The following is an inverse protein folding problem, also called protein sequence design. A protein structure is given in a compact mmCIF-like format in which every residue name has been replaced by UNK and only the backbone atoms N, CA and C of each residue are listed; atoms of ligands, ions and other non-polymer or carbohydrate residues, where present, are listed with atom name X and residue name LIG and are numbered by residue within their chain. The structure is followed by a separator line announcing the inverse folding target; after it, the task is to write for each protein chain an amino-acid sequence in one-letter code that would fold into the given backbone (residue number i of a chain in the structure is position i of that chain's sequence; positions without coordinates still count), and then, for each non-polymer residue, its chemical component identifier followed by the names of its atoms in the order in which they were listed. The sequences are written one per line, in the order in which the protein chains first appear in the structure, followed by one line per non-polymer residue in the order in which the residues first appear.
data_IF_620726003999
#
_entry.id   IF_620726003999
#
_cell.length_a   1.000
_cell.length_b   1.000
_cell.length_c   1.000
_cell.angle_alpha   90.00
_cell.angle_beta   90.00
_cell.angle_gamma   90.00
#
_symmetry.space_group_name_H-M   'P 1'
#
loop_
_entity.id
_entity.type
_entity.pdbx_description
1 polymer ?
#
# COMPACT_ATOMS: atom_id res chain seq x y z
N UNK A 1 -23.41 16.63 1.24
CA UNK A 1 -22.61 17.90 2.08
C UNK A 1 -21.59 18.22 1.09
N UNK A 2 -21.51 18.75 0.16
CA UNK A 2 -20.93 19.05 -0.64
C UNK A 2 -19.12 19.78 -0.46
N UNK A 3 -18.24 19.77 -0.20
CA UNK A 3 -16.85 20.45 -0.10
C UNK A 3 -16.58 21.29 -0.89
N UNK A 4 -17.44 22.81 -1.68
CA UNK A 4 -17.00 23.13 -2.88
C UNK A 4 -15.41 24.21 -1.61
N UNK A 5 -14.04 23.81 -2.25
CA UNK A 5 -12.79 24.12 -2.29
C UNK A 5 -13.03 25.41 -2.85
N UNK A 6 -13.39 26.34 -2.82
CA UNK A 6 -12.71 27.89 -3.62
C UNK A 6 -11.15 28.16 -3.57
N UNK A 7 -10.77 27.55 -4.41
CA UNK A 7 -9.30 27.92 -4.56
C UNK A 7 -9.39 28.15 -5.80
N UNK A 8 -9.30 29.73 -6.49
CA UNK A 8 -8.94 30.45 -7.46
C UNK A 8 -7.64 29.14 -8.14
N UNK A 9 -8.44 28.82 -9.73
CA UNK A 9 -7.70 27.66 -10.50
C UNK A 9 -6.55 29.04 -11.29
N UNK A 10 -5.02 28.84 -10.70
CA UNK A 10 -4.20 29.26 -11.24
C UNK A 10 -3.93 28.62 -12.65
N UNK A 11 -4.13 29.75 -14.08
CA UNK A 11 -3.62 29.06 -15.36
C UNK A 11 -2.34 29.01 -15.34
N UNK A 12 -1.80 27.74 -14.98
CA UNK A 12 -0.81 27.20 -15.22
C UNK A 12 -0.33 25.72 -15.37
N UNK A 13 -0.05 25.88 -16.93
CA UNK A 13 0.91 24.54 -17.17
C UNK A 13 0.36 23.38 -17.48
N UNK A 14 0.93 22.45 -18.57
CA UNK A 14 0.89 21.12 -18.79
C UNK A 14 0.19 20.04 -17.36
N UNK A 15 -1.09 19.94 -17.65
CA UNK A 15 -1.41 19.27 -16.55
C UNK A 15 -0.28 17.77 -16.42
N UNK A 16 0.10 17.40 -15.25
CA UNK A 16 0.78 16.29 -14.96
C UNK A 16 -0.42 15.03 -14.97
N UNK A 17 -0.53 14.41 -15.99
CA UNK A 17 -1.45 13.29 -15.55
C UNK A 17 -0.53 12.18 -15.39
N UNK A 18 -1.00 11.13 -14.57
CA UNK A 18 -0.65 9.63 -14.14
C UNK A 18 -0.62 9.02 -15.29
N UNK A 19 0.69 8.09 -15.45
CA UNK A 19 1.16 7.64 -16.65
C UNK A 19 -0.29 6.74 -17.18
N UNK A 20 -1.26 6.28 -16.72
CA UNK A 20 -2.26 5.52 -17.09
C UNK A 20 -3.49 6.52 -17.84
N UNK A 21 -3.18 7.67 -18.01
CA UNK A 21 -4.64 8.37 -18.39
C UNK A 21 -3.21 9.07 -19.76
N UNK A 22 -4.06 9.14 -20.91
CA UNK A 22 -3.88 9.85 -22.21
C UNK A 22 -4.67 10.95 -22.47
N UNK A 23 -4.37 12.19 -22.82
CA UNK A 23 -4.99 13.45 -23.12
C UNK A 23 -5.51 13.48 -24.61
N UNK A 24 -6.29 13.10 -25.17
CA UNK A 24 -6.97 12.65 -26.08
C UNK A 24 -6.62 13.51 -26.88
N UNK A 25 -6.87 14.95 -27.05
CA UNK A 25 -5.96 16.08 -27.43
C UNK A 25 -4.89 16.30 -27.88
N UNK A 26 -3.72 15.81 -27.41
CA UNK A 26 -2.60 15.71 -27.29
C UNK A 26 -2.07 14.59 -28.27
N UNK A 27 -2.64 13.46 -27.68
CA UNK A 27 -2.19 12.12 -28.88
C UNK A 27 -2.62 12.66 -30.16
N UNK A 28 -3.75 12.71 -30.48
CA UNK A 28 -4.31 12.80 -31.77
C UNK A 28 -3.73 13.96 -32.65
N UNK A 29 -3.58 15.23 -31.93
CA UNK A 29 -3.05 16.51 -32.70
C UNK A 29 -1.80 17.12 -32.10
N UNK A 30 -0.75 16.36 -32.03
CA UNK A 30 0.82 16.71 -31.50
C UNK A 30 0.57 18.41 -31.92
N UNK A 31 0.92 18.89 -31.05
CA UNK A 31 1.97 20.47 -31.12
C UNK A 31 0.47 21.50 -31.13
N UNK A 32 -0.50 21.01 -31.51
CA UNK A 32 -2.00 21.59 -31.07
C UNK A 32 -2.47 21.82 -29.77
N UNK A 33 -2.45 23.11 -28.86
CA UNK A 33 -2.85 23.47 -28.07
C UNK A 33 -4.55 22.87 -27.41
N UNK A 34 -5.23 22.94 -28.83
CA UNK A 34 -6.55 22.71 -28.52
C UNK A 34 -7.22 23.36 -27.99
N UNK A 35 -7.63 24.69 -27.79
CA UNK A 35 -8.05 25.75 -27.21
C UNK A 35 -9.60 25.51 -27.02
N UNK A 36 -10.32 25.52 -25.99
CA UNK A 36 -11.57 25.27 -25.43
C UNK A 36 -12.27 26.54 -25.24
N UNK A 37 -11.63 27.66 -25.05
CA UNK A 37 -12.15 28.75 -24.85
C UNK A 37 -11.03 29.98 -25.74
N UNK A 38 -11.33 30.30 -26.65
CA UNK A 38 -10.01 30.89 -27.31
C UNK A 38 -11.15 32.34 -27.93
N UNK A 39 -10.83 33.57 -27.32
CA UNK A 39 -11.44 34.47 -27.64
C UNK A 39 -10.68 35.42 -29.13
N UNK A 40 -10.25 34.78 -30.17
CA UNK A 40 -9.95 34.89 -31.29
C UNK A 40 -10.61 34.36 -32.18
N UNK A 41 -11.18 33.05 -31.66
CA UNK A 41 -12.54 32.63 -32.82
C UNK A 41 -13.60 32.81 -32.23
N UNK A 42 -13.94 33.02 -30.88
CA UNK A 42 -15.11 33.24 -30.51
C UNK A 42 -15.50 34.88 -30.21
N UNK A 43 -16.29 35.48 -31.05
CA UNK A 43 -16.29 36.98 -31.19
C UNK A 43 -16.92 37.30 -29.46
N UNK A 44 -18.09 36.33 -29.22
CA UNK A 44 -19.00 36.79 -28.69
C UNK A 44 -18.45 37.10 -27.19
N UNK A 45 -17.16 35.56 -26.68
CA UNK A 45 -16.38 35.66 -25.41
C UNK A 45 -16.03 36.84 -25.78
N UNK A 46 -14.70 37.13 -26.73
CA UNK A 46 -14.25 38.20 -26.86
C UNK A 46 -15.53 39.82 -26.46
N UNK A 47 -16.16 39.62 -26.98
CA UNK A 47 -17.26 41.11 -26.55
C UNK A 47 -17.22 40.81 -25.14
N UNK A 48 -17.26 40.19 -24.31
CA UNK A 48 -17.87 39.38 -23.29
C UNK A 48 -16.47 40.25 -21.87
N UNK A 49 -15.57 39.01 -22.42
CA UNK A 49 -14.30 39.62 -21.39
C UNK A 49 -13.98 40.66 -21.52
N UNK A 50 -13.50 41.49 -22.88
CA UNK A 50 -13.03 42.14 -23.06
C UNK A 50 -11.12 42.35 -23.40
N UNK A 51 -10.77 40.81 -23.39
CA UNK A 51 -9.22 40.60 -23.24
C UNK A 51 -8.94 39.39 -24.26
N UNK A 52 -8.11 39.54 -24.94
CA UNK A 52 -7.22 38.28 -25.21
C UNK A 52 -7.26 37.07 -24.43
N UNK A 53 -7.91 35.61 -24.95
CA UNK A 53 -7.60 34.41 -24.26
C UNK A 53 -7.91 33.36 -24.68
N UNK A 54 -6.73 32.76 -24.40
CA UNK A 54 -6.59 31.25 -25.62
C UNK A 54 -6.37 30.18 -24.28
N UNK A 55 -7.01 29.41 -23.92
CA UNK A 55 -6.97 28.28 -22.64
C UNK A 55 -7.78 26.81 -22.97
N UNK A 56 -7.25 25.56 -22.76
CA UNK A 56 -8.13 24.50 -22.66
C UNK A 56 -8.28 24.29 -21.52
N UNK A 57 -9.77 24.27 -21.49
CA UNK A 57 -10.01 24.12 -19.99
C UNK A 57 -10.55 22.32 -20.07
N UNK A 58 -11.12 22.25 -20.88
CA UNK A 58 -12.11 20.90 -21.37
C UNK A 58 -11.06 19.75 -22.37
N UNK A 59 -11.12 18.75 -21.47
CA UNK A 59 -10.41 17.37 -21.69
C UNK A 59 -11.27 16.28 -21.60
N UNK A 60 -10.81 14.95 -22.98
CA UNK A 60 -11.12 13.88 -22.46
C UNK A 60 -10.14 12.88 -22.35
N UNK A 61 -9.67 12.48 -21.33
CA UNK A 61 -8.84 11.76 -21.05
C UNK A 61 -9.36 10.48 -20.87
N UNK A 62 -8.50 9.55 -21.34
CA UNK A 62 -8.92 8.07 -21.57
C UNK A 62 -8.04 7.24 -20.74
N UNK A 63 -8.42 6.57 -19.86
CA UNK A 63 -8.13 4.96 -19.24
C UNK A 63 -8.24 4.01 -19.88
N UNK A 64 -7.37 3.13 -20.33
CA UNK A 64 -7.49 1.77 -21.02
C UNK A 64 -8.28 1.79 -22.26
N UNK A 65 -8.28 3.40 -22.78
CA UNK A 65 -9.38 3.22 -23.71
C UNK A 65 -7.98 4.15 -24.90
N UNK A 66 -7.96 3.64 -26.22
CA UNK A 66 -7.23 4.41 -26.95
C UNK A 66 -8.36 5.30 -27.91
N UNK A 67 -8.17 6.64 -28.00
CA UNK A 67 -8.54 7.82 -28.73
C UNK A 67 -8.29 7.50 -30.17
N UNK A 68 -9.47 7.30 -31.27
CA UNK A 68 -9.53 7.55 -32.56
C UNK A 68 -9.99 8.50 -33.68
N UNK A 69 -10.93 9.03 -32.43
CA UNK A 69 -10.90 10.43 -33.40
C UNK A 69 -11.27 11.88 -32.56
N UNK A 70 -11.09 13.12 -32.46
CA UNK A 70 -11.60 14.14 -32.02
C UNK A 70 -11.53 15.37 -32.09
N UNK A 71 -12.68 16.22 -31.78
CA UNK A 71 -13.09 17.26 -32.74
C UNK A 71 -13.84 17.91 -31.99
N UNK A 72 -13.34 19.15 -31.99
CA UNK A 72 -13.92 20.91 -31.28
C UNK A 72 -14.66 21.06 -32.06
N UNK A 73 -15.91 21.44 -30.84
CA UNK A 73 -17.66 21.25 -31.67
C UNK A 73 -17.92 22.70 -31.19
N UNK A 74 -18.80 23.78 -31.93
CA UNK A 74 -19.50 24.58 -31.33
C UNK A 74 -18.40 26.12 -32.02
N UNK A 75 -17.46 25.53 -33.21
CA UNK A 75 -16.45 26.61 -33.73
C UNK A 75 -17.07 27.89 -34.35
N UNK A 76 -18.40 27.82 -35.08
CA UNK A 76 -19.03 28.93 -36.00
C UNK A 76 -20.50 28.97 -34.81
N UNK A 77 -20.24 30.78 -35.30
CA UNK A 77 -21.80 31.21 -34.54
C UNK A 77 -22.98 30.17 -35.29
N UNK A 78 -23.66 30.85 -34.58
CA UNK A 78 -25.28 30.17 -35.01
C UNK A 78 -25.70 30.96 -36.07
N UNK A 79 -26.32 30.28 -37.38
CA UNK A 79 -26.71 30.54 -37.93
C UNK A 79 -27.48 31.51 -38.42
N UNK A 80 -27.39 32.80 -39.49
CA UNK A 80 -28.42 33.91 -39.45
C UNK A 80 -28.32 34.75 -38.30
N UNK A 81 -26.98 34.59 -37.12
CA UNK A 81 -26.63 35.55 -36.09
C UNK A 81 -25.33 35.15 -35.64
N UNK A 82 -24.41 36.10 -36.70
CA UNK A 82 -23.02 35.89 -36.59
C UNK A 82 -22.49 36.28 -35.26
N UNK A 83 -23.36 37.12 -34.41
CA UNK A 83 -22.83 37.50 -33.02
C UNK A 83 -23.32 36.73 -31.68
N UNK A 84 -23.85 35.44 -31.98
CA UNK A 84 -24.15 34.42 -31.19
C UNK A 84 -23.44 32.99 -31.83
N UNK A 85 -22.80 33.12 -30.20
CA UNK A 85 -21.84 31.08 -30.29
C UNK A 85 -22.99 30.26 -29.55
N UNK A 86 -22.53 29.22 -29.98
CA UNK A 86 -23.22 27.46 -29.13
C UNK A 86 -22.93 28.04 -27.68
N UNK A 87 -21.94 28.73 -27.71
CA UNK A 87 -21.77 28.69 -26.19
C UNK A 87 -20.39 29.51 -26.06
N UNK A 88 -20.27 30.27 -24.64
CA UNK A 88 -19.31 30.61 -24.43
C UNK A 88 -17.66 30.20 -24.43
N UNK A 89 -17.72 28.67 -24.37
CA UNK A 89 -16.34 28.06 -24.48
C UNK A 89 -16.76 26.87 -25.58
N UNK A 90 -16.00 26.20 -26.55
CA UNK A 90 -15.99 25.55 -27.74
C UNK A 90 -16.13 23.88 -26.46
N UNK A 91 -16.67 23.14 -27.06
CA UNK A 91 -17.19 21.48 -26.93
C UNK A 91 -16.22 20.67 -27.59
N UNK A 92 -15.88 19.56 -27.00
CA UNK A 92 -15.10 18.16 -27.07
C UNK A 92 -15.91 16.71 -27.72
N UNK A 93 -15.80 16.74 -28.91
CA UNK A 93 -16.76 15.07 -29.41
C UNK A 93 -15.28 14.07 -29.38
N UNK A 94 -15.01 13.32 -28.72
CA UNK A 94 -14.09 12.00 -28.85
C UNK A 94 -14.44 10.89 -29.17
N UNK A 95 -14.39 9.76 -30.30
CA UNK A 95 -14.30 8.48 -30.00
C UNK A 95 -13.26 7.78 -30.20
N UNK A 96 -13.40 6.63 -28.86
CA UNK A 96 -12.39 6.02 -28.56
C UNK A 96 -12.67 4.68 -28.59
N UNK A 97 -12.00 3.74 -28.76
CA UNK A 97 -11.98 1.94 -29.17
C UNK A 97 -11.18 1.80 -27.54
N UNK A 98 -11.88 0.02 -27.48
CA UNK A 98 -10.63 -0.59 -26.67
C UNK A 98 -9.36 0.03 -26.81
N UNK A 99 -8.13 0.30 -25.97
CA UNK A 99 -6.97 0.22 -26.60
C UNK A 99 -6.47 -1.49 -26.41
N UNK A 100 -5.20 -1.43 -26.60
CA UNK A 100 -4.64 -2.66 -26.43
C UNK A 100 -4.90 -2.66 -24.92
N UNK A 101 -5.26 -2.74 -23.55
CA UNK A 101 -4.96 -2.98 -22.36
C UNK A 101 -3.64 -3.03 -22.49
N UNK A 102 -2.83 -2.07 -21.86
CA UNK A 102 -1.48 -1.97 -21.69
C UNK A 102 -1.73 -3.12 -20.37
N UNK A 103 -1.71 -4.46 -20.40
CA UNK A 103 -2.26 -5.71 -19.60
C UNK A 103 -1.56 -5.26 -18.42
N UNK A 104 -2.90 -4.63 -17.92
CA UNK A 104 -2.40 -4.30 -16.64
C UNK A 104 -2.95 -5.72 -15.44
N UNK A 105 -1.52 -6.04 -15.51
CA UNK A 105 -0.79 -7.55 -14.61
C UNK A 105 -2.33 -7.49 -13.24
N UNK A 106 -3.42 -8.03 -13.20
CA UNK A 106 -3.79 -7.78 -12.29
C UNK A 106 -2.94 -7.86 -11.06
N UNK A 107 -2.92 -7.16 -9.88
CA UNK A 107 -2.67 -7.06 -8.33
C UNK A 107 -2.45 -8.28 -7.97
N UNK A 108 -1.19 -8.70 -7.98
CA UNK A 108 -0.97 -10.51 -7.27
C UNK A 108 -1.59 -10.18 -5.75
N UNK A 109 -2.14 -10.89 -5.02
CA UNK A 109 -2.39 -10.93 -3.70
C UNK A 109 -2.10 -12.22 -2.92
N UNK A 110 -1.17 -12.37 -1.62
CA UNK A 110 -1.49 -13.08 -1.08
C UNK A 110 -2.22 -12.68 0.32
N UNK A 111 -2.83 -13.39 1.40
CA UNK A 111 -3.64 -13.29 2.39
C UNK A 111 -3.67 -14.27 3.33
N UNK A 112 -3.27 -13.96 4.61
CA UNK A 112 -3.40 -15.07 5.49
C UNK A 112 -3.75 -14.85 6.80
N UNK A 113 -4.84 -15.24 7.27
CA UNK A 113 -5.52 -14.91 8.26
C UNK A 113 -5.74 -15.96 9.58
N UNK A 114 -4.66 -15.76 10.45
CA UNK A 114 -4.99 -16.61 11.74
C UNK A 114 -6.13 -17.18 12.09
N UNK A 115 -7.29 -16.74 11.58
CA UNK A 115 -8.76 -17.78 11.95
C UNK A 115 -8.19 -19.16 10.88
N UNK A 116 -7.60 -19.46 10.29
CA UNK A 116 -7.52 -20.00 9.23
C UNK A 116 -6.17 -21.28 9.54
N UNK A 117 -5.57 -21.02 10.08
CA UNK A 117 -4.40 -21.68 11.02
C UNK A 117 -4.28 -21.43 12.44
N UNK A 118 -4.83 -22.46 12.47
CA UNK A 118 -4.80 -23.14 14.35
C UNK A 118 -4.43 -23.53 15.15
N UNK A 119 -3.23 -24.75 14.03
CA UNK A 119 -2.57 -25.92 14.70
C UNK A 119 -1.11 -25.21 15.08
N UNK A 120 -0.76 -25.77 16.66
CA UNK A 120 0.56 -25.20 17.22
C UNK A 120 1.28 -26.16 17.22
N UNK A 121 2.27 -25.42 17.17
CA UNK A 121 4.36 -25.65 16.39
C UNK A 121 3.98 -25.81 14.77
N UNK A 122 2.69 -25.91 14.63
CA UNK A 122 2.67 -25.79 12.62
C UNK A 122 2.88 -24.60 12.34
N UNK A 123 3.38 -24.01 10.96
CA UNK A 123 3.72 -23.03 10.53
C UNK A 123 3.06 -22.98 9.12
N UNK A 124 1.98 -21.86 8.14
CA UNK A 124 2.25 -22.02 6.91
C UNK A 124 2.86 -21.33 6.13
N UNK A 125 3.78 -21.32 5.18
CA UNK A 125 4.56 -20.67 4.60
C UNK A 125 3.76 -20.72 3.09
N UNK A 126 3.83 -19.37 2.70
CA UNK A 126 3.34 -19.01 1.15
C UNK A 126 4.53 -17.78 0.45
N UNK A 127 4.71 -18.39 -0.89
CA UNK A 127 5.24 -17.25 -1.84
C UNK A 127 4.57 -16.64 -2.81
N UNK A 128 4.37 -15.63 -2.82
CA UNK A 128 3.84 -14.24 -4.08
C UNK A 128 5.28 -13.52 -4.41
N UNK A 129 5.87 -13.66 -5.98
CA UNK A 129 6.98 -13.21 -6.51
C UNK A 129 8.04 -13.45 -5.70
N UNK A 130 8.68 -12.28 -5.12
CA UNK A 130 9.83 -12.32 -4.70
C UNK A 130 9.74 -12.17 -2.77
N UNK A 131 8.83 -12.40 -2.43
CA UNK A 131 8.05 -12.07 -0.76
C UNK A 131 7.45 -13.59 -0.59
N UNK A 132 8.17 -13.91 0.54
CA UNK A 132 7.68 -14.98 1.44
C UNK A 132 7.11 -15.10 2.76
N UNK A 133 5.82 -15.39 3.03
CA UNK A 133 5.57 -15.23 3.78
C UNK A 133 4.82 -16.25 5.36
N UNK A 134 5.07 -16.44 6.02
CA UNK A 134 4.91 -17.25 7.31
C UNK A 134 3.82 -16.99 8.47
N UNK A 135 2.99 -17.83 8.76
CA UNK A 135 2.20 -17.56 9.70
C UNK A 135 1.80 -18.91 10.75
N UNK A 136 1.93 -18.64 11.81
CA UNK A 136 2.16 -19.67 13.11
C UNK A 136 1.08 -18.96 14.48
N UNK A 137 0.63 -20.16 15.10
CA UNK A 137 -0.08 -19.98 16.19
C UNK A 137 1.03 -19.77 17.53
N UNK A 138 2.00 -20.20 17.30
CA UNK A 138 2.99 -20.45 17.98
C UNK A 138 3.23 -21.97 18.86
N UNK A 139 3.95 -22.80 19.54
CA UNK A 139 3.82 -23.96 19.86
C UNK A 139 3.84 -24.14 21.53
N UNK A 140 3.94 -22.64 22.32
CA UNK A 140 3.31 -23.37 23.66
C UNK A 140 2.31 -23.28 24.38
N UNK A 141 1.10 -24.09 24.06
CA UNK A 141 0.17 -23.92 23.85
C UNK A 141 -0.37 -23.53 25.90
N UNK A 142 0.92 -23.80 26.79
CA UNK A 142 0.39 -22.98 27.82
C UNK A 142 1.26 -21.68 28.27
N UNK A 143 1.41 -21.02 27.00
CA UNK A 143 2.28 -19.50 27.22
C UNK A 143 1.30 -18.81 28.14
N UNK A 144 2.01 -18.20 28.75
CA UNK A 144 1.29 -16.86 29.43
C UNK A 144 0.79 -15.98 28.98
N UNK A 145 0.74 -15.46 27.51
CA UNK A 145 0.20 -14.83 26.05
C UNK A 145 -1.13 -15.44 25.81
N UNK A 146 -1.18 -16.71 26.06
CA UNK A 146 -2.30 -17.62 25.85
C UNK A 146 -3.69 -17.25 27.09
N UNK A 147 -3.19 -17.19 28.10
CA UNK A 147 -4.33 -16.64 28.99
C UNK A 147 -4.85 -15.66 29.01
N UNK A 148 -4.37 -14.38 27.73
CA UNK A 148 -5.33 -13.04 27.41
C UNK A 148 -5.73 -13.57 25.84
N UNK A 149 -5.54 -14.61 25.45
CA UNK A 149 -6.60 -14.72 24.19
C UNK A 149 -7.93 -14.42 24.27
N UNK A 150 -8.66 -14.15 23.57
CA UNK A 150 -10.13 -13.92 23.73
C UNK A 150 -10.86 -15.08 23.00
N UNK A 151 -10.61 -16.12 21.93
CA UNK A 151 -11.46 -16.77 21.65
C UNK A 151 -10.15 -18.08 21.64
N UNK A 152 -10.78 -18.91 22.28
CA UNK A 152 -9.80 -20.07 22.09
C UNK A 152 -10.08 -21.21 21.13
N UNK A 153 -11.18 -20.69 20.35
CA UNK A 153 -11.43 -22.08 19.18
C UNK A 153 -10.59 -20.91 18.00
N UNK A 154 -9.82 -19.65 18.08
CA UNK A 154 -9.09 -19.23 16.95
C UNK A 154 -7.93 -18.63 17.85
N UNK A 155 -6.75 -19.25 17.84
CA UNK A 155 -5.63 -19.35 18.48
C UNK A 155 -4.64 -17.78 18.25
N UNK A 156 -4.86 -17.59 16.59
CA UNK A 156 -4.15 -17.22 16.17
C UNK A 156 -4.79 -15.77 15.88
N UNK A 157 -4.31 -14.72 16.43
CA UNK A 157 -5.07 -13.47 16.62
C UNK A 157 -4.32 -12.97 15.61
N UNK A 158 -3.15 -13.44 14.98
CA UNK A 158 -1.92 -12.52 13.79
C UNK A 158 -2.87 -12.57 12.70
N UNK A 159 -2.79 -11.86 11.45
CA UNK A 159 -2.89 -11.65 9.67
C UNK A 159 -1.62 -10.83 9.21
N UNK A 160 -1.60 -11.53 7.79
CA UNK A 160 -0.71 -10.35 6.75
C UNK A 160 -1.64 -10.62 5.66
N UNK A 161 -0.80 -9.67 4.95
CA UNK A 161 -0.83 -9.44 3.44
C UNK A 161 0.64 -9.05 2.70
N UNK A 162 0.41 -9.54 1.91
CA UNK A 162 0.99 -9.57 0.29
C UNK A 162 0.42 -8.86 -0.66
N UNK A 163 0.61 -7.50 -1.14
CA UNK A 163 0.04 -6.87 -2.66
C UNK A 163 1.09 -7.04 -3.34
N UNK A 164 1.45 -7.26 -4.62
CA UNK A 164 2.24 -7.14 -5.64
C UNK A 164 1.90 -6.43 -7.66
N UNK A 165 1.91 -5.76 -8.02
CA UNK A 165 2.12 -5.11 -8.76
C UNK A 165 3.18 -4.28 -9.67
N UNK A 166 3.35 -4.76 -10.92
CA UNK A 166 4.51 -3.87 -11.47
C UNK A 166 6.13 -3.85 -10.12
N UNK A 167 6.66 -4.29 -9.74
CA UNK A 167 7.45 -4.41 -9.28
C UNK A 167 7.56 -3.40 -7.88
N UNK A 168 6.07 -3.38 -7.63
CA UNK A 168 5.58 -2.47 -6.20
C UNK A 168 5.07 -3.39 -5.08
N UNK A 169 5.29 -3.45 -3.79
CA UNK A 169 4.91 -4.60 -3.13
C UNK A 169 4.44 -3.23 -1.82
N UNK A 170 2.86 -3.85 -1.13
CA UNK A 170 2.52 -3.33 -0.15
C UNK A 170 2.25 -4.42 0.50
N UNK A 171 3.36 -4.48 2.08
CA UNK A 171 3.19 -5.35 2.87
C UNK A 171 2.61 -5.24 4.25
N UNK A 172 2.22 -5.95 4.77
CA UNK A 172 1.23 -5.71 5.90
C UNK A 172 1.83 -7.07 7.18
N UNK A 173 1.66 -6.09 8.11
CA UNK A 173 1.68 -7.52 9.14
C UNK A 173 0.62 -6.77 10.54
N UNK A 174 -0.38 -7.66 10.88
CA UNK A 174 -1.18 -7.31 12.34
C UNK A 174 -1.05 -8.16 13.60
N UNK A 175 -0.76 -7.48 14.08
CA UNK A 175 -1.34 -8.83 15.56
C UNK A 175 -2.17 -8.49 16.49
N UNK A 176 -2.76 -9.36 16.78
CA UNK A 176 -4.15 -9.07 17.45
C UNK A 176 -4.00 -9.29 18.81
N UNK A 177 -4.74 -8.44 19.52
CA UNK A 177 -4.83 -8.43 20.99
C UNK A 177 -6.08 -8.64 21.54
N UNK A 178 -6.59 -9.75 22.37
CA UNK A 178 -8.22 -9.88 22.72
C UNK A 178 -8.94 -10.10 21.96
N UNK A 179 -8.44 -11.15 20.83
CA UNK A 179 -9.07 -11.50 19.87
C UNK A 179 -8.57 -11.06 18.49
N UNK A 180 -8.83 -11.93 17.45
CA UNK A 180 -8.36 -12.39 16.22
C UNK A 180 -9.08 -11.39 15.07
N UNK A 181 -10.31 -10.40 15.49
CA UNK A 181 -11.57 -9.93 14.77
C UNK A 181 -10.67 -8.17 13.99
N UNK A 182 -10.01 -7.56 14.91
CA UNK A 182 -9.66 -6.57 14.80
C UNK A 182 -8.31 -6.29 13.70
N UNK A 183 -6.88 -7.10 14.04
CA UNK A 183 -6.04 -7.71 13.17
C UNK A 183 -6.49 -7.62 11.57
N UNK A 184 -7.08 -9.43 11.49
CA UNK A 184 -7.90 -9.34 10.11
C UNK A 184 -8.92 -9.10 9.44
N UNK A 185 -9.50 -8.15 10.37
CA UNK A 185 -10.87 -6.90 9.89
C UNK A 185 -9.94 -5.35 8.52
N UNK A 186 -8.86 -5.59 9.66
CA UNK A 186 -7.63 -4.38 9.34
C UNK A 186 -6.90 -5.03 7.65
N UNK A 187 -6.30 -6.29 7.95
CA UNK A 187 -5.69 -6.82 6.36
C UNK A 187 -6.31 -6.91 5.93
N UNK A 188 -7.81 -7.52 5.28
CA UNK A 188 -9.37 -7.36 4.94
C UNK A 188 -9.01 -6.57 4.16
N UNK A 189 -9.53 -5.17 4.98
CA UNK A 189 -9.96 -4.19 4.14
C UNK A 189 -8.88 -3.63 3.50
N UNK A 190 -7.42 -3.83 3.76
CA UNK A 190 -6.28 -3.27 3.60
C UNK A 190 -6.39 -3.90 1.74
N UNK A 191 -6.26 -5.23 2.14
CA UNK A 191 -6.37 -5.82 0.76
C UNK A 191 -7.36 -5.35 -0.18
N UNK A 192 -8.23 -4.82 -0.21
CA UNK A 192 -9.10 -4.11 -1.14
C UNK A 192 -8.35 -2.85 -1.50
N UNK A 193 -7.63 -2.27 -1.09
CA UNK A 193 -7.08 -1.03 -1.24
C UNK A 193 -5.81 -1.20 -2.77
N UNK A 194 -6.09 0.21 -3.57
CA UNK A 194 -5.24 -0.10 -4.27
C UNK A 194 -3.44 0.41 -3.48
N UNK A 195 -2.17 -0.06 -4.31
CA UNK A 195 -1.08 -0.24 -3.59
C UNK A 195 -0.86 1.52 -3.37
N UNK A 196 -0.58 2.07 -2.36
CA UNK A 196 -0.27 3.66 -2.48
C UNK A 196 0.83 4.02 -3.37
N UNK A 197 0.93 5.20 -3.84
CA UNK A 197 2.36 5.53 -4.53
C UNK A 197 3.15 6.47 -3.64
N UNK A 198 2.70 6.90 -2.49
CA UNK A 198 3.39 7.71 -1.88
C UNK A 198 2.56 7.47 -0.06
N UNK A 199 3.32 7.97 0.71
CA UNK A 199 3.17 8.05 2.28
C UNK A 199 1.85 8.50 2.65
N UNK A 200 1.20 9.73 1.71
CA UNK A 200 0.15 10.39 2.00
C UNK A 200 -1.29 9.39 1.43
N UNK A 201 -0.82 9.10 0.68
CA UNK A 201 -1.88 7.94 -0.35
C UNK A 201 -2.09 6.83 1.09
N UNK A 202 -1.01 6.86 1.26
CA UNK A 202 -1.18 5.15 2.52
C UNK A 202 -1.48 5.62 4.04
N UNK A 203 -1.18 7.09 4.31
CA UNK A 203 -2.10 7.71 5.32
C UNK A 203 -3.75 7.74 5.42
N UNK A 204 -3.89 8.07 4.14
CA UNK A 204 -5.46 7.82 3.58
C UNK A 204 -6.36 6.91 3.63
N UNK A 205 -5.40 5.95 2.85
CA UNK A 205 -5.76 3.87 3.13
C UNK A 205 -5.90 4.11 4.33
N UNK A 206 -4.83 3.95 5.52
CA UNK A 206 -5.28 3.27 6.78
C UNK A 206 -6.11 4.51 7.36
N UNK A 207 -6.50 5.72 7.12
CA UNK A 207 -7.25 6.19 7.96
C UNK A 207 -8.68 5.64 7.70
N UNK A 208 -8.73 5.32 6.11
CA UNK A 208 -10.09 4.86 5.77
C UNK A 208 -10.57 3.16 6.10
N UNK A 209 -9.64 2.42 6.67
CA UNK A 209 -9.63 1.14 7.60
C UNK A 209 -10.66 1.36 8.58
N UNK A 210 -11.02 2.42 9.18
CA UNK A 210 -11.99 2.11 10.36
C UNK A 210 -13.25 1.89 10.25
N UNK A 211 -13.52 2.69 8.74
CA UNK A 211 -15.09 2.57 8.60
C UNK A 211 -15.63 1.35 7.79
N UNK A 212 -16.76 0.50 7.60
CA UNK A 212 -17.65 0.95 8.68
C UNK A 212 -16.87 0.61 10.15
N UNK A 213 -17.27 0.91 11.18
CA UNK A 213 -16.30 0.62 12.50
C UNK A 213 -17.20 -0.97 12.80
N UNK A 214 -16.32 -2.12 13.27
CA UNK A 214 -16.55 -3.11 13.68
C UNK A 214 -17.06 -3.24 15.35
N UNK A 215 -17.71 -3.83 15.93
CA UNK A 215 -18.63 -3.73 17.23
C UNK A 215 -17.54 -4.95 18.15
N UNK A 216 -16.42 -4.75 18.14
CA UNK A 216 -15.36 -5.77 18.76
C UNK A 216 -14.67 -4.95 19.40
N UNK A 217 -14.21 -5.64 20.74
CA UNK A 217 -13.35 -4.77 21.57
C UNK A 217 -12.24 -4.97 21.72
N UNK A 218 -11.39 -6.28 21.04
CA UNK A 218 -9.77 -6.45 20.94
C UNK A 218 -9.24 -5.39 20.29
N UNK A 219 -8.12 -5.04 20.12
CA UNK A 219 -7.27 -4.39 19.15
C UNK A 219 -6.14 -5.04 18.90
N UNK A 220 -5.49 -4.25 17.75
CA UNK A 220 -4.49 -4.55 17.04
C UNK A 220 -3.72 -3.69 16.68
N UNK A 221 -2.12 -4.55 16.81
CA UNK A 221 -1.35 -3.77 16.23
C UNK A 221 -1.30 -3.44 14.43
N UNK A 222 -0.11 -2.82 13.79
CA UNK A 222 -0.48 -2.60 12.10
C UNK A 222 0.90 -2.07 12.04
N UNK A 223 1.43 -2.66 10.80
CA UNK A 223 2.65 -2.25 10.49
C UNK A 223 2.17 -2.23 8.57
N UNK A 224 2.33 -1.52 7.91
CA UNK A 224 2.22 -1.16 6.36
C UNK A 224 3.26 -0.26 5.91
N UNK A 225 4.31 -1.75 4.93
CA UNK A 225 5.46 -1.34 4.38
C UNK A 225 4.85 -1.00 2.90
N UNK A 226 4.93 0.34 2.02
CA UNK A 226 5.57 0.21 0.20
C UNK A 226 6.55 -0.13 -0.12
N UNK A 227 7.02 -1.02 -0.83
CA UNK A 227 8.31 -0.90 -1.75
C UNK A 227 8.08 -1.29 -2.98
N UNK A 228 9.20 -0.46 -3.53
CA UNK A 228 9.23 -0.07 -4.93
C UNK A 228 10.72 -0.79 -5.00
N UNK A 229 10.47 -1.43 -5.93
CA UNK A 229 11.87 -2.58 -5.58
C UNK A 229 12.67 -1.62 -7.34
N UNK A 230 11.78 -0.99 -8.42
CA UNK A 230 12.42 -0.75 -9.21
C UNK A 230 13.31 0.58 -8.92
N UNK A 231 12.51 1.62 -7.87
CA UNK A 231 13.41 2.58 -7.07
C UNK A 231 14.02 2.70 -6.11
N UNK A 232 14.52 1.26 -5.71
CA UNK A 232 15.15 0.72 -4.61
C UNK A 232 14.76 1.79 -3.15
N UNK A 233 13.67 1.55 -2.85
CA UNK A 233 13.26 2.62 -1.81
C UNK A 233 11.83 2.04 -1.41
N UNK A 234 12.02 2.28 -0.01
CA UNK A 234 10.57 2.09 0.28
C UNK A 234 10.10 2.97 1.85
N UNK A 235 8.70 2.96 2.25
CA UNK A 235 8.51 3.54 3.17
C UNK A 235 7.16 2.88 3.98
N UNK A 236 6.90 3.36 5.23
CA UNK A 236 6.00 2.46 6.06
C UNK A 236 5.61 3.13 7.29
N UNK A 237 4.04 3.28 7.48
CA UNK A 237 3.75 3.32 8.55
C UNK A 237 3.01 2.29 9.53
N UNK A 238 3.26 2.69 10.81
CA UNK A 238 3.12 1.66 11.79
C UNK A 238 2.22 2.43 12.92
N UNK A 239 1.65 1.51 13.76
CA UNK A 239 1.72 1.38 15.51
C UNK A 239 1.34 0.25 16.03
N UNK A 240 1.73 0.23 16.98
CA UNK A 240 2.56 -0.87 18.02
C UNK A 240 3.51 -1.14 18.18
N UNK A 241 4.34 -2.34 18.16
CA UNK A 241 5.22 -3.32 18.44
C UNK A 241 5.56 -4.32 17.23
N UNK A 242 4.69 -4.67 16.26
CA UNK A 242 5.28 -4.84 15.21
C UNK A 242 6.55 -4.43 14.42
N UNK A 243 7.12 -5.63 14.05
CA UNK A 243 8.78 -4.79 13.62
C UNK A 243 9.02 -4.68 12.38
N UNK A 244 9.69 -3.67 11.57
CA UNK A 244 9.94 -3.25 10.33
C UNK A 244 11.70 -4.08 10.28
N UNK A 245 12.53 -4.76 9.50
CA UNK A 245 13.95 -4.78 9.97
C UNK A 245 14.43 -4.88 8.69
N UNK A 246 15.70 -4.59 8.11
CA UNK A 246 16.37 -4.49 6.92
C UNK A 246 17.76 -5.26 7.30
N UNK A 247 18.24 -6.70 6.44
CA UNK A 247 19.19 -7.04 6.80
C UNK A 247 20.13 -7.56 5.12
N UNK A 248 21.19 -7.74 5.25
CA UNK A 248 22.21 -7.66 4.32
C UNK A 248 23.05 -8.78 4.62
N UNK A 249 24.72 -8.60 3.86
CA UNK A 249 25.38 -9.50 4.69
C UNK A 249 26.56 -9.08 5.32
N UNK A 250 25.99 -7.68 5.78
CA UNK A 250 26.38 -7.16 6.69
C UNK A 250 26.68 -7.14 8.20
N UNK A 251 25.03 -6.21 8.18
CA UNK A 251 24.21 -6.09 9.66
C UNK A 251 23.03 -6.87 9.44
N UNK A 252 21.90 -6.36 10.37
CA UNK A 252 20.42 -6.30 10.76
C UNK A 252 20.24 -5.22 11.15
N UNK A 253 19.22 -4.66 10.55
CA UNK A 253 18.72 -3.37 11.60
C UNK A 253 17.68 -3.10 11.38
N UNK A 254 16.59 -2.71 12.96
CA UNK A 254 15.62 -2.92 13.38
C UNK A 254 15.09 -1.47 13.02
N UNK A 255 14.11 -0.75 12.53
CA UNK A 255 13.43 0.42 11.97
C UNK A 255 12.71 0.97 13.29
N UNK A 256 11.85 0.19 13.63
CA UNK A 256 10.50 0.40 14.46
C UNK A 256 10.75 0.51 15.82
N UNK A 257 10.43 0.96 16.39
CA UNK A 257 10.57 1.27 17.96
C UNK A 257 9.39 0.89 18.69
N UNK A 258 8.82 -0.25 19.56
CA UNK A 258 7.88 -0.22 20.44
C UNK A 258 6.96 0.53 21.59
N UNK A 259 5.42 0.48 20.69
CA UNK A 259 4.71 0.90 21.34
C UNK A 259 3.43 1.00 21.79
N UNK A 260 3.21 1.38 23.16
CA UNK A 260 1.46 0.79 23.79
C UNK A 260 0.95 1.21 22.94
N UNK A 261 0.52 1.60 21.78
CA UNK A 261 -0.46 2.07 21.17
C UNK A 261 -1.06 0.85 20.23
N UNK A 262 -2.34 0.40 20.28
CA UNK A 262 -3.25 -0.07 19.93
C UNK A 262 -4.28 0.31 18.62
N UNK A 263 -4.24 -0.09 17.29
CA UNK A 263 -5.71 0.12 16.34
C UNK A 263 -7.07 -0.30 17.21
N UNK A 264 -8.00 0.92 17.36
CA UNK A 264 -9.68 -0.12 17.72
C UNK A 264 -10.55 0.37 16.79
N UNK A 265 -11.51 -0.21 16.59
CA UNK A 265 -12.27 0.17 15.58
C UNK A 265 -13.11 0.93 16.04
N UNK A 266 -13.55 1.12 17.89
CA UNK A 266 -14.24 2.10 18.76
C UNK A 266 -13.38 3.53 18.99
N UNK A 267 -11.96 3.62 19.12
CA UNK A 267 -10.88 4.29 18.86
C UNK A 267 -9.95 4.26 17.92
N UNK A 268 -10.11 4.48 16.77
CA UNK A 268 -9.37 4.38 15.29
C UNK A 268 -7.91 5.50 16.10
N UNK A 269 -6.74 4.98 15.34
CA UNK A 269 -5.80 6.17 15.27
C UNK A 269 -6.23 7.08 14.90
N UNK A 270 -5.34 8.41 15.02
CA UNK A 270 -5.59 9.61 14.48
C UNK A 270 -4.22 9.90 13.40
N UNK A 271 -4.07 10.11 12.58
CA UNK A 271 -3.21 10.60 11.61
C UNK A 271 -1.60 10.80 12.44
N UNK A 272 -1.60 11.85 13.81
CA UNK A 272 -0.09 11.88 13.92
C UNK A 272 0.63 10.67 15.16
N UNK A 273 -0.59 9.68 14.86
CA UNK A 273 -0.39 8.82 15.95
C UNK A 273 0.48 7.53 15.16
N UNK A 274 0.36 7.22 13.61
CA UNK A 274 0.84 6.59 13.02
C UNK A 274 2.44 7.06 13.13
N UNK A 275 3.19 6.34 13.38
CA UNK A 275 4.85 6.70 13.16
C UNK A 275 4.94 6.26 11.63
N UNK A 276 5.84 7.07 10.50
CA UNK A 276 6.32 6.84 9.49
C UNK A 276 8.08 6.61 9.40
N UNK A 277 8.66 5.26 8.84
CA UNK A 277 9.61 4.98 7.96
C UNK A 277 10.00 5.18 7.28
N UNK A 278 11.11 5.87 6.29
CA UNK A 278 11.46 6.16 4.89
C UNK A 278 13.02 4.88 5.25
N UNK A 279 13.02 4.06 4.25
CA UNK A 279 14.04 3.30 4.24
C UNK A 279 14.74 2.78 2.48
N UNK A 280 16.03 2.81 2.38
CA UNK A 280 16.64 2.79 1.24
C UNK A 280 16.25 0.78 1.12
N UNK A 281 16.56 0.16 0.05
CA UNK A 281 17.00 -1.31 -0.17
C UNK A 281 18.15 -1.64 -0.90
N UNK A 282 18.66 -2.63 0.36
CA UNK A 282 19.95 -3.21 0.16
C UNK A 282 20.34 -3.79 -1.26
N UNK A 283 21.70 -3.85 -1.86
CA UNK A 283 21.96 -4.35 -2.90
C UNK A 283 21.50 -5.68 -3.44
N UNK A 284 21.83 -6.33 -1.99
CA UNK A 284 21.21 -7.61 -1.91
C UNK A 284 20.70 -7.48 -0.34
N UNK A 285 20.23 -8.20 -0.13
CA UNK A 285 19.66 -8.44 1.49
C UNK A 285 17.72 -8.50 1.40
N UNK A 286 17.54 -8.15 2.53
CA UNK A 286 15.90 -8.89 2.54
C UNK A 286 15.05 -7.43 3.42
N UNK A 287 14.20 -7.55 3.34
CA UNK A 287 12.98 -6.46 3.83
C UNK A 287 11.94 -7.40 4.89
N UNK A 288 12.64 -7.27 5.94
CA UNK A 288 11.32 -8.32 7.14
C UNK A 288 10.46 -7.71 7.54
N UNK A 289 9.10 -7.69 7.81
CA UNK A 289 7.77 -7.16 8.65
C UNK A 289 7.81 -8.42 9.34
N UNK A 290 7.32 -8.37 10.98
CA UNK A 290 7.06 -9.52 11.74
C UNK A 290 6.17 -8.68 13.06
N UNK A 291 5.91 -9.79 13.46
CA UNK A 291 4.79 -9.94 14.63
C UNK A 291 5.44 -10.18 16.14
N UNK A 292 5.28 -8.97 17.21
CA UNK A 292 6.12 -9.65 18.37
C UNK A 292 6.66 -11.10 18.62
N UNK A 293 5.86 -11.97 18.07
CA UNK A 293 6.09 -13.60 17.91
C UNK A 293 7.54 -13.87 17.52
N UNK A 294 8.11 -12.96 16.74
CA UNK A 294 9.35 -13.10 16.62
C UNK A 294 10.46 -12.50 17.55
N UNK A 295 10.40 -11.48 18.20
CA UNK A 295 11.58 -10.71 18.54
C UNK A 295 11.19 -10.55 20.04
N UNK A 296 9.35 -11.40 20.62
CA UNK A 296 9.15 -11.24 22.29
C UNK A 296 8.69 -13.16 22.09
N UNK A 297 9.41 -13.80 21.04
CA UNK A 297 9.07 -15.43 21.12
C UNK A 297 9.19 -15.95 22.69
N UNK A 298 9.80 -15.26 23.26
CA UNK A 298 10.05 -15.71 24.96
C UNK A 298 9.33 -14.53 25.70
N UNK A 299 7.87 -14.80 25.95
CA UNK A 299 7.02 -13.90 25.90
C UNK A 299 7.21 -12.43 27.06
N UNK A 300 7.25 -11.77 26.63
CA UNK A 300 7.35 -10.23 27.38
C UNK A 300 9.31 -10.13 27.96
N UNK A 301 9.96 -10.89 26.85
CA UNK A 301 11.58 -10.74 27.76
C UNK A 301 12.01 -10.53 26.25
N UNK A 302 12.51 -9.42 25.45
CA UNK A 302 12.72 -9.52 24.35
C UNK A 302 14.70 -10.07 24.25
N UNK A 303 15.28 -9.53 25.29
CA UNK A 303 16.51 -9.85 25.34
C UNK A 303 17.02 -11.64 25.37
N UNK A 304 15.82 -12.28 25.50
CA UNK A 304 15.97 -13.60 25.48
C UNK A 304 15.59 -14.52 23.90
N UNK A 305 14.62 -13.41 23.65
CA UNK A 305 13.88 -13.43 21.95
C UNK A 305 15.05 -13.77 21.08
N UNK A 306 14.38 -13.75 19.29
CA UNK A 306 15.11 -13.78 18.20
C UNK A 306 15.59 -12.05 18.46
N UNK A 307 16.60 -11.53 18.04
CA UNK A 307 16.99 -10.65 18.03
C UNK A 307 17.90 -10.12 16.48
N UNK A 308 18.22 -8.83 16.35
CA UNK A 308 18.73 -8.61 14.88
C UNK A 308 19.74 -9.72 14.98
N UNK A 309 20.98 -9.91 15.48
CA UNK A 309 22.18 -10.41 15.36
C UNK A 309 21.64 -12.04 15.22
N UNK A 310 20.88 -12.14 16.02
CA UNK A 310 20.32 -13.81 15.23
C UNK A 310 19.94 -13.73 13.98
N UNK A 311 18.78 -13.19 12.92
CA UNK A 311 18.71 -12.45 12.29
C UNK A 311 19.62 -12.19 11.32
N UNK A 312 20.74 -11.81 11.45
CA UNK A 312 21.98 -11.91 10.98
C UNK A 312 22.65 -13.07 10.39
N UNK A 313 22.67 -13.39 11.99
CA UNK A 313 23.17 -14.94 11.31
C UNK A 313 22.40 -16.03 10.54
N UNK A 314 21.16 -16.02 10.67
CA UNK A 314 20.85 -16.83 9.61
C UNK A 314 20.44 -16.41 8.57
N UNK A 315 20.76 -14.93 7.80
CA UNK A 315 20.56 -14.37 6.92
C UNK A 315 22.08 -14.62 6.20
N UNK A 316 23.15 -14.70 6.98
CA UNK A 316 24.74 -15.10 6.28
C UNK A 316 24.53 -16.89 5.62
N UNK A 317 23.85 -17.92 6.20
CA UNK A 317 23.59 -19.15 6.32
C UNK A 317 22.70 -19.25 4.84
N UNK A 318 21.46 -18.15 4.68
CA UNK A 318 20.42 -18.84 4.22
C UNK A 318 20.26 -17.88 3.23
N UNK A 319 20.83 -16.98 3.64
CA UNK A 319 20.17 -15.36 2.79
C UNK A 319 19.98 -15.76 1.49
N UNK A 320 20.69 -16.64 0.71
CA UNK A 320 20.39 -17.02 -1.02
C UNK A 320 19.55 -17.99 -1.38
N UNK A 321 18.67 -18.51 -0.39
CA UNK A 321 17.52 -19.14 0.20
C UNK A 321 16.19 -18.72 0.70
N UNK A 322 15.55 -17.65 0.38
CA UNK A 322 15.03 -16.71 1.16
C UNK A 322 13.53 -17.51 1.77
N UNK A 323 13.20 -18.27 1.09
CA UNK A 323 12.15 -19.52 1.86
C UNK A 323 12.80 -20.07 3.05
N UNK A 324 13.92 -20.60 2.30
CA UNK A 324 14.56 -21.44 3.85
C UNK A 324 15.14 -20.48 4.84
N UNK A 325 15.64 -19.09 4.68
CA UNK A 325 15.79 -18.50 5.87
C UNK A 325 14.16 -18.14 6.45
N UNK A 326 13.44 -17.85 5.82
CA UNK A 326 11.82 -17.68 6.54
C UNK A 326 11.28 -18.74 7.48
N UNK A 327 11.77 -19.96 6.63
CA UNK A 327 11.66 -20.81 7.65
C UNK A 327 12.26 -21.60 8.83
N UNK A 328 13.67 -20.73 8.76
CA UNK A 328 14.48 -20.98 9.45
C UNK A 328 14.30 -20.21 10.72
N UNK A 329 13.69 -18.75 10.54
CA UNK A 329 13.62 -17.90 11.25
C UNK A 329 12.27 -18.14 12.30
N UNK A 330 10.98 -18.46 11.76
CA UNK A 330 10.35 -18.76 12.18
C UNK A 330 10.17 -20.20 12.87
N UNK A 331 10.85 -21.11 12.76
CA UNK A 331 11.38 -22.55 13.31
C UNK A 331 12.42 -21.90 14.70
N UNK A 332 13.30 -20.80 14.61
CA UNK A 332 13.98 -20.45 15.56
C UNK A 332 13.41 -19.51 16.55
N UNK A 333 12.46 -18.40 16.80
CA UNK A 333 11.54 -18.39 17.28
C UNK A 333 10.10 -19.03 17.89
N UNK A 334 9.97 -20.06 17.59
CA UNK A 334 8.97 -21.32 17.72
C UNK A 334 9.98 -22.10 19.21
N UNK A 335 11.08 -22.46 18.64
CA UNK A 335 12.09 -23.01 19.46
C UNK A 335 12.59 -22.55 20.44
N UNK A 336 12.60 -21.46 20.34
CA UNK A 336 13.17 -20.20 21.36
C UNK A 336 15.34 -19.96 21.42
N UNK A 337 15.69 -18.88 22.06
CA UNK A 337 17.07 -19.20 22.14
C UNK A 337 17.73 -19.97 23.15
N UNK A 338 18.00 -20.96 23.14
CA UNK A 338 18.75 -21.49 24.07
C UNK A 338 19.37 -20.67 25.36
N UNK A 339 18.98 -21.02 26.31
CA UNK A 339 18.47 -22.22 27.04
C UNK A 339 16.92 -21.97 27.46
N UNK A 340 16.29 -20.77 26.79
CA UNK A 340 15.30 -19.65 26.97
C UNK A 340 14.35 -20.45 25.49
N UNK A 341 12.51 -20.82 26.26
CA UNK A 341 11.82 -21.07 25.09
C UNK A 341 11.37 -20.25 24.61
N UNK A 342 10.14 -20.70 23.29
CA UNK A 342 10.36 -19.85 22.30
C UNK A 342 8.79 -20.11 21.76
N UNK A 343 7.79 -19.41 20.84
CA UNK A 343 6.59 -19.97 20.19
C UNK A 343 5.39 -19.84 21.40
N UNK A 344 5.66 -18.57 22.24
CA UNK A 344 4.98 -18.24 23.03
C UNK A 344 4.02 -17.51 23.17
N UNK A 345 4.08 -16.68 21.26
CA UNK A 345 3.01 -15.90 21.09
C UNK A 345 2.80 -16.60 19.43
N UNK A 346 1.53 -15.99 18.38
CA UNK A 346 1.54 -15.77 17.11
C UNK A 346 2.59 -15.17 16.33
N UNK A 347 3.16 -15.12 15.14
CA UNK A 347 4.00 -15.62 14.43
C UNK A 347 3.12 -15.08 13.02
N UNK A 348 3.53 -13.94 12.82
CA UNK A 348 3.30 -13.61 11.44
C UNK A 348 4.30 -12.84 10.64
N UNK A 349 4.74 -13.15 9.45
CA UNK A 349 6.51 -12.97 9.24
C UNK A 349 5.83 -12.80 7.77
N UNK A 350 6.76 -11.54 6.84
CA UNK A 350 7.08 -11.41 5.63
C UNK A 350 8.53 -11.24 5.49
N UNK A 351 9.13 -11.97 4.21
CA UNK A 351 10.16 -11.69 4.10
C UNK A 351 9.92 -11.42 2.42
N UNK A 352 10.83 -9.94 2.14
CA UNK A 352 10.81 -9.67 0.70
C UNK A 352 12.42 -9.60 0.65
N UNK A 353 12.85 -10.58 -0.97
CA UNK A 353 14.03 -10.70 -1.09
C UNK A 353 14.58 -9.25 -2.16
N UNK A 354 15.76 -8.50 -1.63
CA UNK A 354 15.62 -7.45 -2.28
C UNK A 354 17.24 -7.96 -3.42
N UNK A 355 17.04 -7.95 -4.18
CA UNK A 355 18.08 -8.54 -5.57
C UNK A 355 18.23 -7.32 -6.53
N UNK A 356 19.69 -7.42 -6.88
CA UNK A 356 19.50 -6.44 -8.00
C UNK A 356 19.50 -7.06 -9.16
N UNK A 357 18.15 -6.69 -9.67
CA UNK A 357 17.26 -6.96 -10.58
C UNK A 357 18.36 -7.04 -12.17
N UNK A 358 17.74 -8.15 -12.54
CA UNK A 358 18.57 -8.86 -13.61
C UNK A 358 19.18 -7.62 -14.49
N UNK A 359 20.60 -7.38 -14.23
CA UNK A 359 21.82 -7.16 -15.40
C UNK A 359 21.23 -6.61 -16.45
#
# INVERSE_FOLDING_TARGET
MAIVSKRPWKERGQLRLPAHYLDAWQELHPGDPGYTEDTELNGMRRALSGKPKQVRFDRVLCKAMRPLRIDLVGTVPVAGNPEVWPSDHFGLVCEVAPGPLAEVSPTQQLLMLGRDHTDYGEWEQQELAEAIACLSVGQDKDSPSLGFKADKANPNEDALLILHHNGRYLLAVADGHFGHQTSQALVERLSRAPIPGDESELRRALSGLAEPALPVGGGSTLLVAVVDASARRGFALYAGDSSLAIVDAESCQVYTEERKRFFYFNNPLEADEWQSIHFDLPAEGAVLLYTDGINECHYRQPDTSVGAEHIHRLWKFFGQQPAEFAGQLVKLALTGIEPHPGGQDNIALIVLECSAGPS
#
